data_IF_203169092566
#
_entry.id   IF_203169092566
#
_cell.length_a   1.000
_cell.length_b   1.000
_cell.length_c   1.000
_cell.angle_alpha   90.00
_cell.angle_beta   90.00
_cell.angle_gamma   90.00
#
_symmetry.space_group_name_H-M   'P 1'
#
loop_
_entity.id
_entity.type
_entity.pdbx_description
1 polymer ?
#
# COMPACT_ATOMS: atom_id res chain seq x y z
N UNK A 1 -50.47 -2.95 5.78
CA UNK A 1 -51.03 -2.74 3.89
C UNK A 1 -49.98 -2.28 3.44
N UNK A 2 -49.07 -2.88 2.53
CA UNK A 2 -49.00 -4.34 1.81
C UNK A 2 -47.08 -4.63 2.07
N UNK A 3 -46.72 -5.65 2.33
CA UNK A 3 -46.25 -7.26 1.66
C UNK A 3 -45.56 -6.55 0.67
N UNK A 4 -44.05 -6.97 0.69
CA UNK A 4 -43.55 -7.90 -0.44
C UNK A 4 -42.19 -8.40 0.03
N UNK A 5 -42.10 -9.57 0.22
CA UNK A 5 -40.63 -10.09 0.67
C UNK A 5 -40.26 -10.25 -0.96
N UNK A 6 -38.50 -10.15 -0.94
CA UNK A 6 -37.87 -10.54 -2.17
C UNK A 6 -36.87 -10.99 -1.57
N UNK A 7 -37.01 -12.19 -1.69
CA UNK A 7 -35.66 -13.31 -1.20
C UNK A 7 -34.93 -13.65 -1.97
N UNK A 8 -33.85 -14.37 -2.48
CA UNK A 8 -32.78 -14.98 -3.22
C UNK A 8 -31.91 -13.98 -4.57
N UNK A 9 -30.67 -13.97 -4.39
CA UNK A 9 -30.18 -14.97 -4.70
C UNK A 9 -28.26 -15.15 -3.91
N UNK A 10 -28.65 -16.30 -3.41
CA UNK A 10 -27.00 -16.57 -2.78
C UNK A 10 -26.09 -17.33 -3.90
N UNK A 11 -25.37 -15.92 -4.38
CA UNK A 11 -23.81 -16.50 -5.27
C UNK A 11 -22.79 -17.28 -4.23
N UNK A 12 -22.97 -18.63 -4.33
CA UNK A 12 -21.55 -19.34 -3.86
C UNK A 12 -20.36 -19.24 -5.28
N UNK A 13 -19.97 -17.89 -5.05
CA UNK A 13 -18.43 -17.67 -5.86
C UNK A 13 -17.76 -18.37 -5.04
N UNK A 14 -17.10 -19.99 -5.83
CA UNK A 14 -16.45 -20.71 -5.34
C UNK A 14 -15.05 -20.06 -5.82
N UNK A 15 -14.37 -19.75 -5.26
CA UNK A 15 -12.56 -18.93 -4.75
C UNK A 15 -11.71 -19.80 -5.23
N UNK A 16 -11.43 -20.17 -6.61
CA UNK A 16 -10.36 -21.16 -6.80
C UNK A 16 -9.35 -20.41 -6.09
N UNK A 17 -8.72 -20.71 -4.70
CA UNK A 17 -7.46 -20.15 -4.36
C UNK A 17 -5.85 -20.75 -5.50
N UNK A 18 -5.79 -19.77 -6.64
CA UNK A 18 -5.11 -19.67 -7.23
C UNK A 18 -3.54 -19.66 -6.14
N UNK A 19 -3.13 -20.70 -5.66
CA UNK A 19 -1.50 -20.62 -5.49
C UNK A 19 -0.89 -20.06 -6.30
N UNK A 20 -0.35 -18.98 -6.15
CA UNK A 20 0.49 -17.99 -6.80
C UNK A 20 1.76 -18.68 -5.96
N UNK A 21 2.75 -19.42 -6.29
CA UNK A 21 3.72 -19.85 -5.88
C UNK A 21 4.18 -18.47 -5.19
N UNK A 22 4.07 -18.14 -4.45
CA UNK A 22 4.93 -16.64 -3.74
C UNK A 22 6.22 -17.44 -3.59
N UNK A 23 7.04 -17.15 -4.52
CA UNK A 23 8.51 -17.12 -4.27
C UNK A 23 8.92 -16.52 -2.82
N UNK A 24 9.89 -17.19 -2.23
CA UNK A 24 9.64 -16.74 -0.71
C UNK A 24 10.69 -15.55 -0.88
N UNK A 25 9.94 -14.41 -0.83
CA UNK A 25 10.34 -13.13 -0.69
C UNK A 25 11.22 -13.33 1.01
N UNK A 26 12.51 -13.22 0.32
CA UNK A 26 13.30 -13.17 1.17
C UNK A 26 12.87 -12.57 2.87
N UNK A 27 12.60 -12.79 3.84
CA UNK A 27 12.68 -12.71 5.06
C UNK A 27 13.26 -11.60 5.40
N UNK A 28 12.91 -10.59 5.05
CA UNK A 28 13.98 -9.78 5.85
C UNK A 28 13.77 -9.11 6.89
N UNK A 29 14.65 -10.10 7.99
CA UNK A 29 14.15 -9.53 8.98
C UNK A 29 14.07 -8.55 9.75
N UNK A 30 13.04 -8.01 9.75
CA UNK A 30 12.75 -6.80 10.55
C UNK A 30 12.20 -6.88 11.61
N UNK A 31 12.38 -5.68 12.13
CA UNK A 31 12.89 -5.33 13.46
C UNK A 31 11.17 -4.02 14.32
N UNK A 32 10.60 -4.73 13.04
CA UNK A 32 8.81 -4.05 13.12
C UNK A 32 8.26 -5.57 13.16
N UNK A 33 6.93 -5.12 14.64
CA UNK A 33 5.95 -6.32 15.05
C UNK A 33 4.92 -6.09 14.30
N UNK A 34 5.47 -4.92 13.51
CA UNK A 34 3.71 -4.65 11.99
C UNK A 34 4.25 -4.97 10.93
N UNK A 35 5.03 -5.73 10.55
CA UNK A 35 5.95 -5.90 9.01
C UNK A 35 4.72 -6.07 8.43
N UNK A 36 3.96 -7.63 8.33
CA UNK A 36 3.34 -7.75 7.79
C UNK A 36 1.92 -6.27 6.95
N UNK A 37 1.61 -5.43 8.08
CA UNK A 37 1.00 -4.15 8.00
C UNK A 37 1.76 -3.19 6.94
N UNK A 38 3.38 -2.57 7.46
CA UNK A 38 3.82 -2.23 6.64
C UNK A 38 4.05 -2.75 5.40
N UNK A 39 4.27 -4.10 5.19
CA UNK A 39 4.62 -4.54 3.46
C UNK A 39 3.20 -4.52 2.57
N UNK A 40 2.17 -4.61 3.51
CA UNK A 40 1.17 -4.36 2.45
C UNK A 40 0.70 -2.80 2.28
N UNK A 41 1.04 -1.66 2.94
CA UNK A 41 1.45 -0.80 2.77
C UNK A 41 1.88 -0.24 1.74
N UNK A 42 3.48 -0.62 2.29
CA UNK A 42 4.33 -0.44 1.44
C UNK A 42 3.39 -0.43 -0.15
N UNK A 43 3.40 -2.26 -0.27
CA UNK A 43 2.77 -2.84 -1.79
C UNK A 43 1.41 -1.69 -2.38
N UNK A 44 0.48 -1.58 -1.76
CA UNK A 44 -0.32 -0.49 -2.01
C UNK A 44 0.11 1.09 -2.50
N UNK A 45 1.08 1.05 -1.82
CA UNK A 45 1.65 2.86 -1.62
C UNK A 45 2.36 2.72 -3.70
N UNK A 46 3.18 1.64 -3.66
CA UNK A 46 4.02 1.63 -4.38
C UNK A 46 3.30 1.17 -5.68
N UNK A 47 1.80 0.47 -6.20
CA UNK A 47 0.96 0.42 -7.23
C UNK A 47 0.18 1.56 -7.07
N UNK A 48 0.13 2.40 -6.17
CA UNK A 48 -0.90 3.43 -6.94
C UNK A 48 0.48 5.02 -6.84
N UNK A 49 1.47 4.71 -6.67
CA UNK A 49 2.92 5.53 -7.04
C UNK A 49 2.94 5.18 -8.32
N UNK A 50 2.48 3.89 -8.72
CA UNK A 50 3.18 3.50 -10.37
C UNK A 50 1.65 3.98 -11.20
N UNK A 51 0.77 4.34 -10.35
CA UNK A 51 -0.49 5.02 -11.16
C UNK A 51 -0.20 6.56 -11.90
N UNK A 52 0.90 6.90 -11.01
CA UNK A 52 1.06 8.49 -11.11
C UNK A 52 1.89 8.50 -12.13
N UNK A 53 1.93 9.71 -13.22
CA UNK A 53 2.68 10.45 -14.15
C UNK A 53 4.33 10.57 -13.45
N UNK A 54 5.45 10.22 -14.30
CA UNK A 54 6.23 10.52 -14.03
C UNK A 54 6.62 11.97 -13.37
N UNK A 55 6.23 12.80 -14.03
CA UNK A 55 6.68 14.12 -13.68
C UNK A 55 4.97 14.78 -13.28
N UNK A 56 4.23 13.96 -12.78
CA UNK A 56 2.97 14.35 -11.51
C UNK A 56 3.39 14.20 -10.15
N UNK A 57 4.26 15.42 -9.63
CA UNK A 57 4.58 15.51 -8.76
C UNK A 57 4.17 15.47 -7.58
N UNK A 58 3.29 15.95 -7.86
CA UNK A 58 2.07 16.12 -6.50
C UNK A 58 1.79 14.58 -5.85
N UNK A 59 0.87 14.01 -6.92
CA UNK A 59 0.91 12.68 -7.57
C UNK A 59 1.82 11.78 -6.33
N UNK A 60 2.92 11.93 -6.73
CA UNK A 60 4.13 11.34 -6.54
C UNK A 60 4.40 11.94 -4.92
N UNK A 61 4.62 13.07 -4.48
CA UNK A 61 4.62 13.97 -2.89
C UNK A 61 3.59 12.92 -2.45
N UNK A 62 2.48 12.78 -2.54
CA UNK A 62 1.30 12.57 -1.85
C UNK A 62 1.65 11.14 -1.84
N UNK A 63 1.81 10.01 -2.52
CA UNK A 63 2.25 8.97 -2.68
C UNK A 63 3.50 8.33 -1.28
N UNK A 64 4.68 9.07 -1.74
CA UNK A 64 5.65 8.88 -0.25
C UNK A 64 5.16 9.48 0.47
N UNK A 65 4.37 10.33 0.53
CA UNK A 65 3.55 11.27 2.02
C UNK A 65 3.12 9.89 2.78
N UNK A 66 2.64 9.45 2.19
CA UNK A 66 1.83 8.14 2.53
C UNK A 66 2.64 6.75 2.99
N UNK A 67 3.70 6.84 2.34
CA UNK A 67 4.26 5.44 2.28
C UNK A 67 5.43 6.28 3.89
N UNK A 68 5.46 7.35 4.48
CA UNK A 68 6.42 7.39 5.36
C UNK A 68 5.40 7.41 6.78
N UNK A 69 4.11 7.60 6.74
CA UNK A 69 3.03 7.06 7.35
C UNK A 69 2.93 5.72 7.70
N UNK A 70 3.20 4.90 6.73
CA UNK A 70 3.74 3.55 6.85
C UNK A 70 4.38 2.97 7.99
N UNK A 71 5.58 4.07 7.97
CA UNK A 71 6.87 3.33 8.44
C UNK A 71 6.98 4.38 9.85
N UNK A 72 5.93 4.98 10.14
CA UNK A 72 5.87 5.28 11.60
C UNK A 72 4.92 4.35 12.95
N UNK A 73 4.10 2.98 11.88
CA UNK A 73 4.46 1.88 12.68
C UNK A 73 5.65 1.10 12.68
N UNK A 74 6.74 1.24 12.21
CA UNK A 74 8.09 0.69 12.34
C UNK A 74 9.37 1.39 12.18
N UNK A 75 9.64 2.43 13.16
CA UNK A 75 10.64 3.50 13.23
C UNK A 75 12.06 2.93 13.24
N UNK A 76 12.38 1.64 13.57
CA UNK A 76 13.38 1.04 13.71
C UNK A 76 13.64 0.19 11.77
N UNK A 77 12.23 0.84 10.41
CA UNK A 77 13.39 -0.05 9.62
C UNK A 77 14.17 0.95 8.78
N UNK A 78 15.03 0.74 8.56
CA UNK A 78 15.94 1.08 7.94
C UNK A 78 15.49 2.29 6.31
N UNK A 79 14.89 1.50 5.68
CA UNK A 79 14.26 2.41 4.42
C UNK A 79 13.08 3.67 4.82
N UNK A 80 12.59 3.68 6.25
CA UNK A 80 12.19 4.92 6.70
C UNK A 80 12.26 5.79 6.25
N UNK A 81 13.98 6.20 6.53
CA UNK A 81 14.26 7.72 6.06
C UNK A 81 14.83 7.46 4.82
N UNK A 82 15.06 6.57 3.78
CA UNK A 82 15.09 7.43 2.37
C UNK A 82 13.62 7.50 1.96
N UNK A 83 12.30 6.35 2.56
CA UNK A 83 10.74 6.80 2.10
C UNK A 83 10.63 8.82 2.64
N UNK A 84 11.34 9.46 4.03
CA UNK A 84 10.68 10.28 4.31
C UNK A 84 12.18 11.46 2.87
N UNK A 85 13.05 11.01 2.24
CA UNK A 85 13.66 11.68 1.69
C UNK A 85 13.18 11.79 0.38
N UNK A 86 12.76 11.11 0.09
CA UNK A 86 12.21 10.80 -1.10
C UNK A 86 10.57 11.63 -1.52
N UNK A 87 9.57 11.78 -0.20
CA UNK A 87 8.78 12.54 -0.09
C UNK A 87 9.08 14.19 -0.03
N UNK A 88 10.69 14.30 0.71
CA UNK A 88 10.81 16.02 0.47
C UNK A 88 11.25 15.91 -1.03
N UNK A 89 12.01 15.30 -1.93
CA UNK A 89 12.38 15.45 -3.06
C UNK A 89 11.02 15.73 -4.15
N UNK A 90 9.89 15.02 -3.91
CA UNK A 90 8.97 14.94 -4.90
C UNK A 90 8.25 15.89 -4.37
N UNK A 91 7.97 16.58 -3.42
CA UNK A 91 6.95 17.61 -2.82
C UNK A 91 7.20 18.73 -2.90
N UNK A 92 9.14 19.25 -2.74
CA UNK A 92 9.80 20.20 -3.17
C UNK A 92 9.50 20.43 -4.57
N UNK A 93 9.35 19.21 -5.54
CA UNK A 93 9.48 19.34 -7.21
C UNK A 93 8.34 20.05 -7.24
N UNK A 94 7.39 19.27 -6.82
CA UNK A 94 5.44 19.94 -6.60
C UNK A 94 5.00 20.98 -6.42
N UNK A 95 6.40 21.49 -5.12
CA UNK A 95 6.10 22.71 -4.82
C UNK A 95 6.75 24.09 -5.76
N UNK A 96 7.61 23.52 -6.94
CA UNK A 96 8.22 24.52 -7.78
C UNK A 96 7.74 25.05 -8.90
#
# INVERSE_FOLDING_TARGET
MQFSSLAILAAAFGIAAAQTSTTSAAATTSSCAAQTVLDLCVSQQSARNSQCAANDYDCLCTGYSNLVVCYNQCPNDPNAFSASQYKVQYCQAASQ
#
